data_IF_827290943151
#
_entry.id   IF_827290943151
#
_cell.length_a   1.000
_cell.length_b   1.000
_cell.length_c   1.000
_cell.angle_alpha   90.00
_cell.angle_beta   90.00
_cell.angle_gamma   90.00
#
_symmetry.space_group_name_H-M   'P 1'
#
loop_
_entity.id
_entity.type
_entity.pdbx_description
1 polymer ?
#
# COMPACT_ATOMS: atom_id res chain seq x y z
N UNK A 1 1.09 3.88 -11.00
CA UNK A 1 2.05 4.33 -10.28
C UNK A 1 3.13 3.14 -9.94
N UNK A 2 2.46 2.34 -9.58
CA UNK A 2 2.83 0.80 -9.19
C UNK A 2 4.30 0.36 -9.91
N UNK A 3 4.22 0.44 -11.26
CA UNK A 3 5.37 0.13 -11.99
C UNK A 3 6.59 0.68 -11.92
N UNK A 4 6.59 1.56 -11.70
CA UNK A 4 7.62 3.12 -11.96
C UNK A 4 8.56 2.70 -10.08
N UNK A 5 7.49 2.35 -9.42
CA UNK A 5 8.03 2.14 -8.09
C UNK A 5 8.90 0.92 -7.81
N UNK A 6 8.12 -0.26 -8.94
CA UNK A 6 8.96 -1.82 -8.53
C UNK A 6 10.33 -1.29 -9.65
N UNK A 7 10.27 -0.63 -10.56
CA UNK A 7 11.51 -0.50 -11.65
C UNK A 7 12.70 0.42 -11.12
N UNK A 8 12.30 1.50 -9.83
CA UNK A 8 13.32 2.18 -9.15
C UNK A 8 14.00 1.49 -8.59
N UNK A 9 13.08 0.61 -7.84
CA UNK A 9 13.94 -0.11 -6.64
C UNK A 9 14.83 -1.27 -7.29
N UNK A 10 14.45 -1.63 -8.44
CA UNK A 10 15.51 -2.93 -8.64
C UNK A 10 16.33 -1.60 -9.78
N UNK A 11 16.39 -0.62 -10.32
CA UNK A 11 17.46 0.27 -10.88
C UNK A 11 18.50 0.59 -9.23
N UNK A 12 17.95 0.80 -8.70
CA UNK A 12 18.61 0.88 -7.26
C UNK A 12 19.43 -0.04 -6.61
N UNK A 13 18.60 -0.97 -7.13
CA UNK A 13 19.36 -2.48 -6.49
C UNK A 13 20.75 -3.16 -7.48
N UNK A 14 20.70 -2.25 -8.83
CA UNK A 14 21.67 -2.21 -9.43
C UNK A 14 23.11 -1.57 -9.44
N UNK A 15 22.74 -0.57 -8.46
CA UNK A 15 23.93 0.21 -8.05
C UNK A 15 23.57 1.64 -9.10
N UNK A 16 22.78 1.62 -10.03
CA UNK A 16 22.25 3.02 -10.98
C UNK A 16 22.26 4.41 -10.14
N UNK A 17 23.07 5.25 -10.72
CA UNK A 17 22.81 6.72 -9.54
C UNK A 17 21.57 6.92 -9.69
N UNK A 18 21.29 8.01 -8.45
CA UNK A 18 20.00 8.28 -7.93
C UNK A 18 19.64 9.36 -9.12
N UNK A 19 20.09 10.58 -8.88
CA UNK A 19 19.83 11.24 -10.07
C UNK A 19 20.03 11.32 -11.53
N UNK A 20 20.17 9.92 -11.74
CA UNK A 20 19.83 9.12 -13.23
C UNK A 20 18.60 8.36 -13.26
N UNK A 21 17.97 7.68 -11.85
CA UNK A 21 16.69 7.31 -11.60
C UNK A 21 15.66 8.64 -11.52
N UNK A 22 16.34 9.84 -10.97
CA UNK A 22 15.10 10.97 -10.97
C UNK A 22 14.89 11.28 -12.24
N UNK A 23 15.80 11.78 -13.44
CA UNK A 23 15.88 12.13 -14.36
C UNK A 23 14.82 11.12 -15.26
N UNK A 24 15.47 10.00 -14.93
CA UNK A 24 14.72 9.04 -16.27
C UNK A 24 13.28 9.53 -15.50
N UNK A 25 12.42 9.37 -13.99
CA UNK A 25 11.23 9.33 -13.80
C UNK A 25 10.52 10.76 -14.62
N UNK A 26 11.60 12.13 -14.60
CA UNK A 26 10.71 13.26 -15.19
C UNK A 26 10.74 12.80 -17.03
N UNK A 27 11.60 12.27 -17.15
CA UNK A 27 11.45 12.03 -19.14
C UNK A 27 10.61 10.92 -18.79
N UNK A 28 10.28 10.00 -18.63
CA UNK A 28 9.38 8.95 -18.56
C UNK A 28 8.19 9.52 -18.56
N UNK A 29 7.49 10.18 -17.78
CA UNK A 29 6.37 11.24 -17.16
C UNK A 29 6.38 11.57 -18.17
N UNK A 30 7.11 13.00 -18.64
CA UNK A 30 7.06 13.62 -19.86
C UNK A 30 6.57 13.27 -21.38
N UNK A 31 6.93 11.96 -21.34
CA UNK A 31 7.13 11.46 -22.55
C UNK A 31 5.96 10.59 -22.57
N UNK A 32 4.66 10.35 -21.34
CA UNK A 32 3.55 9.83 -20.65
C UNK A 32 2.81 11.15 -21.57
N UNK A 33 2.74 12.09 -20.73
CA UNK A 33 2.03 13.41 -21.21
C UNK A 33 1.26 13.79 -23.16
N UNK A 34 3.19 13.20 -23.38
CA UNK A 34 3.30 13.88 -24.35
C UNK A 34 2.32 12.69 -25.72
N UNK A 35 2.51 11.72 -25.10
CA UNK A 35 1.46 10.12 -25.59
C UNK A 35 -0.24 10.56 -25.61
N UNK A 36 -0.15 10.75 -24.26
CA UNK A 36 -1.70 10.34 -23.76
C UNK A 36 -2.37 11.58 -23.95
N UNK A 37 -1.72 12.92 -23.68
CA UNK A 37 -2.92 14.13 -23.36
C UNK A 37 -2.60 14.53 -24.59
N UNK A 38 -1.54 15.02 -25.13
CA UNK A 38 -1.15 15.98 -26.36
C UNK A 38 -1.51 14.95 -27.36
N UNK A 39 -1.93 13.36 -27.50
CA UNK A 39 -2.76 12.64 -28.13
C UNK A 39 -2.28 13.19 -29.85
N UNK A 40 -0.76 13.37 -30.24
CA UNK A 40 -0.30 13.87 -31.66
C UNK A 40 -1.01 15.15 -31.88
N UNK A 41 -1.38 15.80 -31.38
CA UNK A 41 -1.71 17.66 -31.41
C UNK A 41 -0.27 18.19 -31.58
N UNK A 42 -0.51 19.27 -32.25
CA UNK A 42 0.80 20.21 -32.92
C UNK A 42 0.80 21.04 -32.03
N UNK A 43 2.22 21.45 -31.46
CA UNK A 43 2.44 22.37 -30.39
C UNK A 43 3.02 23.99 -31.10
N UNK A 44 2.76 24.82 -30.94
CA UNK A 44 3.52 25.79 -31.24
C UNK A 44 4.25 26.67 -29.78
N UNK A 45 5.67 26.47 -30.64
CA UNK A 45 6.39 27.28 -29.32
C UNK A 45 6.73 28.54 -29.55
N UNK A 46 6.67 29.06 -28.21
CA UNK A 46 7.11 28.48 -27.40
C UNK A 46 5.90 27.92 -26.34
N UNK A 47 6.13 26.88 -25.63
CA UNK A 47 5.10 26.35 -24.74
C UNK A 47 5.16 27.04 -23.66
N UNK A 48 3.81 27.61 -22.58
CA UNK A 48 4.33 27.96 -21.37
C UNK A 48 3.70 26.93 -20.06
N UNK A 49 5.04 26.81 -19.11
CA UNK A 49 4.88 25.51 -18.19
C UNK A 49 4.49 26.06 -17.17
N UNK A 50 3.09 26.04 -16.40
CA UNK A 50 2.76 26.20 -15.50
C UNK A 50 2.02 25.13 -14.59
N UNK A 51 1.81 25.10 -13.39
CA UNK A 51 1.38 24.47 -11.90
C UNK A 51 2.87 24.27 -11.14
N UNK A 52 2.70 23.66 -10.01
CA UNK A 52 4.00 23.02 -9.53
C UNK A 52 4.74 22.28 -9.85
N UNK A 53 4.47 21.50 -11.06
CA UNK A 53 5.56 20.63 -11.33
C UNK A 53 6.50 21.22 -12.32
N UNK A 54 5.89 23.13 -12.95
CA UNK A 54 6.97 23.71 -13.29
C UNK A 54 8.48 24.39 -12.77
N UNK A 55 8.13 24.20 -11.19
CA UNK A 55 9.03 24.52 -10.36
C UNK A 55 10.11 23.21 -9.99
N UNK A 56 9.94 21.87 -10.82
CA UNK A 56 10.84 20.70 -10.91
C UNK A 56 11.49 20.86 -11.94
N UNK A 57 13.02 21.58 -11.73
CA UNK A 57 13.72 21.66 -12.88
C UNK A 57 14.32 20.42 -13.70
N UNK A 58 14.18 19.39 -13.38
CA UNK A 58 14.07 17.91 -14.12
C UNK A 58 13.06 18.08 -14.98
N UNK A 59 11.70 18.20 -14.85
CA UNK A 59 10.44 18.04 -15.44
C UNK A 59 10.68 19.20 -16.92
N UNK A 60 11.36 20.48 -16.08
CA UNK A 60 11.05 21.54 -17.49
C UNK A 60 12.79 21.00 -18.29
N UNK A 61 13.42 20.62 -18.07
CA UNK A 61 14.46 20.00 -18.47
C UNK A 61 13.81 18.86 -19.37
N UNK A 62 12.84 18.31 -19.30
CA UNK A 62 12.75 16.96 -19.99
C UNK A 62 12.02 16.96 -21.19
N UNK A 63 11.06 18.15 -20.81
CA UNK A 63 9.69 19.16 -21.55
C UNK A 63 11.14 19.61 -22.71
N UNK A 64 12.09 20.41 -22.58
CA UNK A 64 12.91 20.89 -23.26
C UNK A 64 13.48 20.06 -24.34
N UNK A 65 14.12 19.43 -23.93
CA UNK A 65 14.65 17.95 -24.73
C UNK A 65 13.69 17.05 -25.57
N UNK A 66 12.47 17.26 -25.58
CA UNK A 66 11.14 16.59 -25.95
C UNK A 66 10.69 17.01 -27.16
N UNK A 67 10.51 18.65 -26.80
CA UNK A 67 10.38 20.12 -27.66
C UNK A 67 11.50 20.36 -28.67
N UNK A 68 12.88 19.93 -28.64
CA UNK A 68 13.66 20.04 -29.24
C UNK A 68 14.42 21.55 -29.26
N UNK A 69 14.26 22.22 -28.25
CA UNK A 69 14.99 23.41 -28.17
C UNK A 69 14.70 23.77 -26.87
N UNK A 70 15.99 25.00 -25.98
CA UNK A 70 15.90 25.07 -24.95
C UNK A 70 14.97 26.06 -25.05
N UNK A 71 14.77 27.05 -25.87
CA UNK A 71 13.88 28.30 -25.92
C UNK A 71 12.30 27.77 -25.98
N UNK A 72 12.33 26.39 -26.06
CA UNK A 72 11.01 25.82 -26.59
C UNK A 72 10.03 25.88 -25.28
N UNK A 73 10.37 26.49 -24.03
CA UNK A 73 9.15 26.32 -22.43
C UNK A 73 10.01 27.92 -21.59
N UNK A 74 8.45 28.52 -21.93
CA UNK A 74 8.55 29.75 -20.77
C UNK A 74 7.92 28.82 -19.31
N UNK A 75 8.41 29.64 -18.81
CA UNK A 75 8.31 29.11 -17.04
C UNK A 75 7.66 30.46 -16.70
N UNK A 76 6.80 30.97 -16.70
CA UNK A 76 6.50 32.23 -15.81
C UNK A 76 7.14 32.24 -14.44
N UNK A 77 7.29 33.92 -13.88
CA UNK A 77 7.45 34.16 -12.45
C UNK A 77 6.22 33.35 -11.79
N UNK A 78 5.46 33.72 -11.78
CA UNK A 78 4.56 33.39 -10.75
C UNK A 78 3.72 31.71 -11.58
N UNK A 79 4.38 30.56 -11.93
CA UNK A 79 3.61 29.27 -12.32
C UNK A 79 2.59 28.79 -11.44
N UNK A 80 2.27 28.83 -10.48
CA UNK A 80 1.85 28.20 -9.68
C UNK A 80 0.21 28.85 -9.27
N UNK A 81 -0.02 30.02 -9.61
CA UNK A 81 -0.91 30.66 -9.26
C UNK A 81 -1.85 31.42 -10.42
N UNK A 82 -1.12 30.97 -11.61
CA UNK A 82 -1.52 31.28 -12.86
C UNK A 82 -3.22 31.03 -12.92
N UNK A 83 -3.67 30.30 -12.46
CA UNK A 83 -5.08 29.90 -12.46
C UNK A 83 -5.57 30.83 -11.44
N UNK A 84 -5.18 31.17 -10.75
CA UNK A 84 -6.37 32.08 -9.37
C UNK A 84 -5.71 33.24 -9.88
N UNK A 85 -4.37 33.89 -10.58
CA UNK A 85 -4.37 35.32 -11.24
C UNK A 85 -5.18 35.47 -12.48
N UNK A 86 -5.81 34.37 -13.33
CA UNK A 86 -6.59 34.60 -14.81
C UNK A 86 -8.11 35.07 -13.68
N UNK A 87 -8.27 33.73 -13.03
CA UNK A 87 -9.74 34.13 -12.47
C UNK A 87 -10.05 35.45 -11.77
N UNK A 88 -9.15 36.19 -10.69
CA UNK A 88 -8.78 37.22 -10.08
C UNK A 88 -9.26 38.26 -11.29
N UNK A 89 -8.53 38.05 -12.57
CA UNK A 89 -8.82 38.92 -13.47
C UNK A 89 -10.28 39.03 -14.54
N UNK A 90 -10.42 37.86 -14.39
CA UNK A 90 -12.18 37.78 -15.10
C UNK A 90 -12.78 38.42 -14.20
N UNK A 91 -13.09 38.51 -12.53
CA UNK A 91 -13.70 38.78 -12.07
C UNK A 91 -13.54 40.64 -12.49
N UNK A 92 -12.74 41.03 -12.12
CA UNK A 92 -11.79 42.27 -12.27
C UNK A 92 -12.69 43.29 -13.27
N UNK A 93 -12.98 42.16 -14.68
CA UNK A 93 -13.72 43.11 -15.79
C UNK A 93 -14.97 42.54 -15.61
N UNK A 94 -15.80 42.20 -14.13
CA UNK A 94 -17.46 41.76 -14.31
C UNK A 94 -18.04 42.96 -12.98
N UNK A 95 -18.93 43.52 -13.20
CA UNK A 95 -19.56 43.92 -12.06
C UNK A 95 -20.04 43.14 -10.92
N UNK A 96 -18.92 43.10 -9.67
CA UNK A 96 -19.28 42.46 -8.54
C UNK A 96 -19.21 43.41 -7.36
N UNK A 97 -20.09 42.91 -6.37
CA UNK A 97 -20.34 43.32 -4.66
C UNK A 97 -19.39 43.27 -4.04
N UNK A 98 -18.67 44.63 -3.05
CA UNK A 98 -17.78 44.47 -2.11
C UNK A 98 -17.92 42.95 -1.23
N UNK A 99 -17.64 42.05 -0.57
CA UNK A 99 -17.65 41.41 0.86
C UNK A 99 -16.64 41.28 1.32
N UNK A 100 -16.97 41.62 2.58
CA UNK A 100 -15.15 41.79 3.19
C UNK A 100 -14.99 39.99 3.22
N UNK A 101 -13.21 40.06 4.04
CA UNK A 101 -12.59 38.92 4.16
C UNK A 101 -13.20 38.38 5.36
N UNK A 102 -14.41 38.51 6.64
CA UNK A 102 -14.39 37.84 7.56
C UNK A 102 -15.47 37.46 7.32
N UNK A 103 -16.43 37.75 6.52
CA UNK A 103 -17.73 36.89 5.58
C UNK A 103 -17.27 35.76 4.88
N UNK A 104 -16.12 35.97 4.22
CA UNK A 104 -15.64 34.65 3.69
C UNK A 104 -15.38 33.46 4.41
N UNK A 105 -14.16 33.98 5.62
CA UNK A 105 -13.75 33.00 6.67
C UNK A 105 -14.84 32.76 7.68
N UNK A 106 -15.85 33.01 8.15
CA UNK A 106 -16.43 32.64 8.73
C UNK A 106 -18.21 31.99 8.05
N UNK A 107 -18.10 31.71 6.74
CA UNK A 107 -18.90 31.43 5.86
C UNK A 107 -18.24 29.57 5.87
N UNK A 108 -16.86 29.83 5.67
CA UNK A 108 -16.12 28.66 5.67
C UNK A 108 -16.07 27.71 7.07
N UNK A 109 -16.12 28.55 7.83
CA UNK A 109 -15.91 28.30 9.54
C UNK A 109 -17.16 27.27 9.64
N UNK A 110 -18.53 27.96 9.65
CA UNK A 110 -19.70 27.39 9.68
C UNK A 110 -20.23 26.76 8.73
N UNK A 111 -19.23 26.15 7.67
CA UNK A 111 -19.93 25.56 6.55
C UNK A 111 -20.49 23.95 7.34
N UNK A 112 -21.57 23.73 7.27
CA UNK A 112 -22.08 22.22 7.53
C UNK A 112 -21.31 21.24 6.84
N UNK A 113 -21.05 20.28 7.38
CA UNK A 113 -20.03 19.35 6.88
C UNK A 113 -20.97 18.61 5.60
N UNK A 114 -20.82 18.90 4.34
CA UNK A 114 -21.48 18.66 3.21
C UNK A 114 -21.97 16.98 3.46
N UNK A 115 -23.13 17.03 3.62
CA UNK A 115 -24.15 15.31 3.31
C UNK A 115 -23.86 15.00 2.12
N UNK A 116 -22.54 13.73 2.04
CA UNK A 116 -22.46 13.43 0.84
C UNK A 116 -23.62 12.87 0.07
N UNK A 117 -23.99 13.49 -1.30
CA UNK A 117 -24.78 13.70 -2.06
C UNK A 117 -25.45 12.33 -2.28
N UNK A 118 -27.18 12.31 -2.00
CA UNK A 118 -27.82 11.35 -1.80
C UNK A 118 -27.89 10.21 -3.07
N UNK A 119 -27.07 10.25 -3.53
CA UNK A 119 -27.29 8.94 -5.07
C UNK A 119 -26.23 8.06 -4.93
N UNK A 120 -25.38 7.79 -4.00
CA UNK A 120 -24.39 6.79 -3.57
C UNK A 120 -25.02 6.09 -2.39
N UNK A 121 -25.67 5.13 -1.80
CA UNK A 121 -27.00 4.40 -0.88
C UNK A 121 -24.92 4.34 0.20
N UNK A 122 -25.17 4.42 1.34
CA UNK A 122 -24.08 4.40 2.47
C UNK A 122 -24.27 2.95 2.41
N UNK A 123 -23.11 2.37 2.53
CA UNK A 123 -22.69 0.72 3.49
C UNK A 123 -23.40 0.73 4.85
N UNK A 124 -23.05 -0.16 4.76
CA UNK A 124 -24.13 -1.05 6.47
C UNK A 124 -22.66 -0.58 7.41
N UNK A 125 -22.67 0.05 8.45
CA UNK A 125 -21.34 0.23 9.26
C UNK A 125 -20.78 -1.05 9.94
N UNK A 126 -19.54 -1.02 10.33
CA UNK A 126 -18.38 -2.31 10.42
C UNK A 126 -18.79 -2.46 11.95
N UNK A 127 -18.61 -4.09 12.31
CA UNK A 127 -18.80 -4.73 13.17
C UNK A 127 -17.57 -5.28 14.13
N UNK A 128 -17.11 -4.86 15.01
CA UNK A 128 -16.03 -4.99 16.06
C UNK A 128 -16.34 -6.72 16.37
N UNK A 129 -15.41 -7.63 15.63
CA UNK A 129 -15.26 -8.68 16.10
C UNK A 129 -14.17 -9.23 17.38
N UNK A 130 -14.65 -9.42 18.61
CA UNK A 130 -14.09 -10.13 19.90
C UNK A 130 -12.84 -11.26 19.73
N UNK A 131 -12.15 -10.97 18.81
CA UNK A 131 -10.53 -11.67 18.99
C UNK A 131 -9.52 -10.73 18.52
N UNK A 132 -8.93 -11.25 19.41
CA UNK A 132 -7.03 -11.16 19.52
C UNK A 132 -6.50 -12.00 18.50
N UNK A 133 -6.68 -11.11 17.27
CA UNK A 133 -6.01 -11.69 16.11
C UNK A 133 -4.15 -11.68 15.90
N UNK A 134 -3.63 -11.52 16.93
CA UNK A 134 -2.02 -11.31 16.68
C UNK A 134 -1.41 -12.49 17.22
N UNK A 135 -0.70 -13.58 16.80
CA UNK A 135 0.12 -14.36 17.39
C UNK A 135 0.24 -14.45 18.85
N UNK A 136 0.01 -15.41 19.53
CA UNK A 136 0.70 -15.23 21.02
C UNK A 136 1.83 -15.15 20.97
N UNK A 137 2.57 -13.46 21.79
CA UNK A 137 3.65 -12.84 21.63
C UNK A 137 4.55 -13.93 22.32
N UNK A 138 4.14 -14.07 23.72
CA UNK A 138 4.60 -14.31 24.94
C UNK A 138 4.19 -15.92 25.07
N UNK A 139 3.95 -17.03 24.59
CA UNK A 139 3.58 -17.93 25.32
C UNK A 139 4.66 -18.28 26.59
N UNK A 140 4.75 -18.71 27.38
CA UNK A 140 5.56 -19.16 29.12
C UNK A 140 6.64 -19.63 28.47
N UNK A 141 7.84 -19.25 28.58
CA UNK A 141 9.13 -20.10 28.40
C UNK A 141 9.01 -20.83 28.63
N UNK A 142 9.04 -22.30 27.47
CA UNK A 142 8.69 -23.32 27.63
C UNK A 142 9.90 -24.03 28.33
N UNK A 143 9.57 -24.52 30.26
CA UNK A 143 11.33 -24.92 30.76
C UNK A 143 11.66 -26.12 30.32
N UNK A 144 13.22 -25.97 30.40
CA UNK A 144 13.94 -27.13 30.01
C UNK A 144 14.44 -26.76 28.69
N UNK A 145 15.33 -28.15 28.20
CA UNK A 145 15.54 -28.57 27.02
C UNK A 145 14.36 -28.92 25.92
N UNK A 146 14.34 -28.28 24.65
CA UNK A 146 13.39 -28.08 23.65
C UNK A 146 13.68 -28.61 22.62
N UNK A 147 13.11 -29.34 21.63
CA UNK A 147 13.53 -29.87 20.56
C UNK A 147 12.28 -29.34 19.40
N UNK A 148 12.74 -28.42 18.33
CA UNK A 148 11.51 -27.72 17.61
C UNK A 148 12.05 -27.64 15.94
N UNK A 149 11.11 -27.40 15.02
CA UNK A 149 11.34 -27.26 13.89
C UNK A 149 11.51 -25.61 13.31
N UNK A 150 11.97 -25.04 13.01
CA UNK A 150 11.66 -24.00 12.23
C UNK A 150 11.20 -23.26 11.19
N UNK A 151 10.45 -22.35 10.94
CA UNK A 151 9.88 -22.20 10.16
C UNK A 151 9.64 -20.94 9.83
N UNK A 152 10.07 -20.21 8.83
CA UNK A 152 10.72 -19.34 8.14
C UNK A 152 10.07 -18.85 6.66
N UNK A 153 9.59 -17.43 7.36
CA UNK A 153 8.26 -16.77 5.74
C UNK A 153 8.89 -15.75 5.57
N UNK A 154 9.40 -15.08 4.71
CA UNK A 154 10.67 -14.23 4.20
C UNK A 154 9.61 -13.42 2.79
N UNK A 155 8.58 -12.37 3.52
CA UNK A 155 7.56 -11.42 2.40
C UNK A 155 8.62 -10.43 1.76
N UNK A 156 8.29 -9.22 1.49
CA UNK A 156 8.75 -8.26 0.86
C UNK A 156 8.26 -6.96 1.95
N UNK A 157 7.12 -7.16 2.77
CA UNK A 157 6.62 -6.41 3.80
C UNK A 157 6.97 -7.38 5.10
N UNK A 158 6.69 -8.28 5.51
CA UNK A 158 7.20 -9.13 6.73
C UNK A 158 8.42 -10.06 6.65
N UNK A 159 8.61 -10.39 7.30
CA UNK A 159 9.26 -11.75 7.78
C UNK A 159 9.36 -12.46 9.37
N UNK A 160 8.43 -13.58 9.29
CA UNK A 160 8.34 -14.11 9.85
C UNK A 160 8.77 -15.68 10.42
N UNK A 161 9.02 -15.64 11.92
CA UNK A 161 9.42 -17.53 12.41
C UNK A 161 9.02 -17.56 13.20
N UNK A 162 8.58 -19.10 12.86
CA UNK A 162 7.61 -19.79 14.09
C UNK A 162 8.87 -21.00 14.49
N UNK A 163 8.56 -21.49 15.51
CA UNK A 163 8.92 -22.95 16.50
C UNK A 163 7.95 -23.23 16.80
N UNK A 164 7.86 -24.88 15.65
CA UNK A 164 7.00 -25.67 16.20
C UNK A 164 7.51 -26.74 16.86
N UNK A 165 6.94 -27.43 17.98
CA UNK A 165 7.14 -28.75 18.44
C UNK A 165 7.32 -30.13 17.60
N UNK A 166 7.25 -31.16 18.08
CA UNK A 166 7.67 -32.54 17.23
C UNK A 166 6.14 -33.01 17.02
N UNK A 167 5.22 -32.37 17.82
CA UNK A 167 3.82 -32.96 17.41
C UNK A 167 3.00 -31.78 16.54
N UNK A 168 3.96 -30.86 15.92
CA UNK A 168 3.59 -29.66 14.78
C UNK A 168 2.57 -28.31 15.54
N UNK A 169 3.01 -28.48 17.15
CA UNK A 169 2.24 -27.43 18.04
C UNK A 169 3.12 -26.62 18.13
N UNK A 170 2.60 -24.91 17.83
CA UNK A 170 3.32 -23.88 17.98
C UNK A 170 3.29 -23.40 19.43
N UNK A 171 4.97 -23.49 19.25
CA UNK A 171 5.98 -22.77 20.57
C UNK A 171 5.80 -21.46 20.41
N UNK A 172 6.66 -20.72 19.61
CA UNK A 172 7.11 -19.36 19.79
C UNK A 172 6.64 -18.88 18.32
N UNK A 173 6.14 -17.45 17.85
CA UNK A 173 6.21 -16.68 17.00
C UNK A 173 6.56 -15.39 16.95
N UNK A 174 7.29 -14.64 15.94
CA UNK A 174 7.84 -13.54 15.63
C UNK A 174 7.25 -13.12 14.61
N UNK A 175 7.02 -11.46 14.47
CA UNK A 175 6.61 -11.23 13.17
C UNK A 175 7.61 -9.60 13.30
N UNK A 176 8.05 -9.76 12.20
CA UNK A 176 9.40 -8.21 11.67
C UNK A 176 8.63 -7.88 10.77
N UNK A 177 9.18 -6.53 10.34
CA UNK A 177 8.95 -5.72 9.64
C UNK A 177 10.70 -6.29 8.63
N UNK A 178 10.19 -6.65 7.05
CA UNK A 178 11.01 -6.97 6.38
C UNK A 178 12.14 -5.46 6.07
N UNK A 179 11.35 -4.51 5.74
CA UNK A 179 11.98 -2.88 5.32
C UNK A 179 13.06 -2.90 4.30
N UNK A 180 12.66 -4.10 3.16
CA UNK A 180 13.52 -4.37 2.04
C UNK A 180 14.56 -5.23 2.17
N UNK A 181 15.11 -5.46 3.45
CA UNK A 181 16.24 -5.99 4.41
C UNK A 181 16.49 -7.22 5.15
N UNK A 182 15.75 -8.03 4.16
CA UNK A 182 15.57 -9.57 4.53
C UNK A 182 16.46 -10.46 5.43
N UNK A 183 18.04 -9.94 5.23
CA UNK A 183 18.79 -10.30 6.15
C UNK A 183 18.96 -10.28 7.74
N UNK A 184 18.89 -8.43 7.57
CA UNK A 184 18.63 -7.67 9.26
C UNK A 184 17.17 -8.31 9.94
N UNK A 185 16.43 -8.37 8.90
CA UNK A 185 15.06 -9.13 10.17
C UNK A 185 15.22 -10.66 10.18
N UNK A 186 15.86 -11.25 9.46
CA UNK A 186 16.39 -12.81 9.76
C UNK A 186 17.31 -12.63 11.08
N UNK A 187 18.23 -12.01 11.28
CA UNK A 187 19.30 -12.05 12.19
C UNK A 187 18.51 -11.33 13.41
N UNK A 188 17.92 -10.40 13.07
CA UNK A 188 16.74 -10.10 14.32
C UNK A 188 16.10 -10.82 14.91
N UNK A 189 15.54 -11.36 14.35
CA UNK A 189 14.39 -12.72 14.61
C UNK A 189 15.35 -13.81 15.41
N UNK A 190 15.87 -14.40 14.64
CA UNK A 190 17.07 -15.16 15.18
C UNK A 190 17.69 -14.90 16.61
N UNK A 191 18.18 -13.83 16.67
CA UNK A 191 18.53 -13.04 17.70
C UNK A 191 17.98 -13.11 19.16
N UNK A 192 16.43 -12.58 18.67
CA UNK A 192 15.25 -13.02 19.76
C UNK A 192 14.80 -14.54 20.11
N UNK A 193 15.03 -15.30 19.27
CA UNK A 193 15.03 -17.03 19.16
C UNK A 193 16.01 -17.56 20.67
N UNK A 194 17.49 -17.00 19.79
CA UNK A 194 18.80 -17.12 20.79
C UNK A 194 18.72 -16.42 22.36
N UNK A 195 18.32 -15.43 22.30
CA UNK A 195 18.30 -14.84 23.38
C UNK A 195 17.07 -15.31 24.90
N UNK A 196 16.20 -16.07 24.09
CA UNK A 196 14.86 -16.84 24.87
C UNK A 196 15.20 -17.90 25.33
N UNK A 197 15.88 -19.17 24.20
CA UNK A 197 16.19 -20.09 24.31
C UNK A 197 17.58 -20.71 24.82
N UNK A 198 18.59 -20.05 23.66
CA UNK A 198 20.31 -20.58 24.32
C UNK A 198 20.46 -21.40 23.73
N UNK A 199 20.96 -22.61 24.37
CA UNK A 199 21.45 -23.65 24.11
C UNK A 199 20.68 -24.61 24.66
N UNK A 200 19.70 -24.17 25.02
CA UNK A 200 18.18 -25.19 25.53
C UNK A 200 17.82 -25.89 24.26
N UNK A 201 17.71 -24.79 23.47
CA UNK A 201 16.74 -25.20 21.71
C UNK A 201 17.83 -25.79 20.91
N UNK A 202 16.91 -27.26 20.36
CA UNK A 202 17.67 -27.85 19.77
C UNK A 202 16.82 -27.84 18.46
N UNK A 203 17.51 -27.52 16.95
CA UNK A 203 16.67 -27.40 15.86
C UNK A 203 16.79 -28.84 15.20
N UNK A 204 15.74 -29.55 15.07
CA UNK A 204 15.50 -30.63 14.24
C UNK A 204 15.52 -30.60 12.26
N UNK A 205 15.17 -29.67 12.06
CA UNK A 205 15.30 -28.84 10.97
C UNK A 205 14.17 -27.41 10.45
N UNK A 206 14.78 -26.70 9.38
CA UNK A 206 14.26 -25.76 8.65
C UNK A 206 13.86 -25.92 7.71
N UNK A 207 12.20 -25.11 7.76
CA UNK A 207 11.95 -24.78 6.26
C UNK A 207 11.55 -23.52 6.40
N UNK A 208 11.72 -23.09 4.78
CA UNK A 208 11.34 -21.69 4.53
C UNK A 208 10.51 -21.55 3.29
N UNK A 209 9.83 -20.29 3.10
CA UNK A 209 8.51 -19.83 2.25
C UNK A 209 8.65 -18.16 1.90
N UNK A 210 7.68 -17.88 1.20
CA UNK A 210 8.07 -16.32 0.79
C UNK A 210 8.66 -16.18 -0.91
N UNK A 211 8.71 -14.65 -0.75
CA UNK A 211 9.28 -14.41 -2.18
C UNK A 211 11.14 -14.29 -1.30
N UNK A 212 11.32 -14.21 -0.40
CA UNK A 212 12.69 -13.86 -0.19
C UNK A 212 13.37 -15.51 0.43
N UNK A 213 12.31 -17.04 0.10
CA UNK A 213 12.85 -18.08 0.78
C UNK A 213 14.32 -18.67 -0.32
N UNK A 214 14.32 -18.27 -1.03
CA UNK A 214 16.17 -18.70 -1.99
C UNK A 214 17.04 -18.05 -1.21
N UNK A 215 16.57 -16.71 -0.27
CA UNK A 215 18.24 -16.04 -0.14
C UNK A 215 18.46 -16.54 1.54
N UNK A 216 17.33 -16.86 2.11
CA UNK A 216 16.55 -17.89 3.26
C UNK A 216 17.45 -19.02 3.11
N UNK A 217 17.35 -20.07 2.43
CA UNK A 217 17.36 -21.36 1.92
C UNK A 217 19.31 -21.51 2.05
N UNK A 218 19.60 -20.36 1.44
CA UNK A 218 20.95 -20.56 1.54
C UNK A 218 21.96 -20.17 2.52
N UNK A 219 21.26 -18.68 3.33
CA UNK A 219 22.01 -18.21 4.35
C UNK A 219 22.07 -19.55 5.83
N UNK A 220 20.53 -20.08 5.65
CA UNK A 220 20.37 -21.10 6.93
C UNK A 220 20.30 -22.16 6.62
N UNK A 221 21.03 -22.73 5.49
CA UNK A 221 20.98 -24.23 4.93
C UNK A 221 19.68 -24.97 5.10
N UNK A 222 18.58 -24.34 4.39
CA UNK A 222 17.72 -24.76 4.79
C UNK A 222 16.92 -26.31 4.56
N UNK A 223 16.25 -27.04 5.01
CA UNK A 223 16.30 -28.50 4.40
C UNK A 223 15.14 -28.32 3.71
N UNK A 224 14.14 -27.88 3.71
CA UNK A 224 12.72 -27.56 3.06
C UNK A 224 12.59 -26.06 2.19
N UNK A 225 12.78 -25.89 1.11
CA UNK A 225 12.22 -24.39 0.30
C UNK A 225 11.01 -25.10 0.00
N UNK A 226 9.91 -24.34 -0.03
CA UNK A 226 8.69 -24.09 -0.44
C UNK A 226 7.65 -23.30 -1.18
N UNK A 227 7.23 -23.32 -2.12
CA UNK A 227 5.74 -21.95 -1.70
C UNK A 227 5.17 -21.61 -1.71
N UNK A 228 5.13 -20.10 -0.96
CA UNK A 228 4.07 -19.61 -0.19
C UNK A 228 2.23 -20.47 -0.29
N UNK A 229 2.02 -20.41 -1.44
CA UNK A 229 0.85 -21.23 -1.44
C UNK A 229 0.58 -22.85 -1.02
N UNK A 230 1.82 -23.48 -0.92
CA UNK A 230 1.49 -24.84 -0.33
C UNK A 230 1.41 -24.68 0.94
N UNK A 231 3.05 -23.62 1.44
CA UNK A 231 3.07 -23.60 2.67
C UNK A 231 1.98 -23.54 3.17
N UNK A 232 1.38 -22.29 3.05
CA UNK A 232 0.01 -21.90 3.61
C UNK A 232 -1.23 -22.70 3.57
N UNK A 233 -1.41 -23.29 2.63
CA UNK A 233 -2.64 -24.24 2.68
C UNK A 233 -1.91 -25.67 3.70
N UNK A 234 -0.61 -26.33 4.08
CA UNK A 234 -0.25 -27.04 4.44
C UNK A 234 -0.20 -26.90 6.14
N UNK A 235 -0.36 -24.95 6.39
CA UNK A 235 -0.50 -24.60 7.66
C UNK A 235 -2.57 -24.63 7.89
N UNK A 236 -3.19 -24.55 7.10
CA UNK A 236 -4.31 -24.21 6.99
C UNK A 236 -5.22 -25.62 7.26
N UNK A 237 -4.70 -26.70 6.60
CA UNK A 237 -5.40 -27.96 6.46
C UNK A 237 -4.63 -28.54 7.71
N UNK A 238 -3.60 -28.05 8.38
CA UNK A 238 -3.32 -28.88 9.57
C UNK A 238 -4.20 -28.48 10.76
N UNK A 239 -4.10 -27.06 10.85
CA UNK A 239 -5.09 -26.53 11.62
C UNK A 239 -6.70 -26.03 11.82
N UNK A 240 -7.19 -26.01 10.54
CA UNK A 240 -8.70 -25.89 10.28
C UNK A 240 -8.72 -27.12 9.09
N UNK A 241 -9.01 -28.77 9.48
CA UNK A 241 -8.77 -29.73 8.58
C UNK A 241 -10.13 -29.32 7.35
N UNK A 242 -11.07 -28.43 7.26
CA UNK A 242 -12.73 -28.50 6.97
C UNK A 242 -12.09 -27.32 5.83
N UNK A 243 -11.12 -26.72 6.37
CA UNK A 243 -10.95 -25.54 5.05
C UNK A 243 -10.71 -25.78 3.38
N UNK A 244 -11.86 -24.90 3.20
CA UNK A 244 -12.21 -24.80 1.73
C UNK A 244 -11.41 -23.74 0.80
N UNK A 245 -11.28 -22.59 1.69
CA UNK A 245 -10.73 -21.63 0.83
C UNK A 245 -9.73 -20.65 2.11
N UNK A 246 -8.44 -20.09 1.01
CA UNK A 246 -7.88 -19.35 1.92
C UNK A 246 -7.98 -18.25 1.19
N UNK A 247 -8.33 -16.89 1.44
CA UNK A 247 -7.61 -15.92 1.61
C UNK A 247 -6.66 -15.09 2.13
N UNK A 248 -5.52 -14.64 1.18
CA UNK A 248 -4.64 -13.82 1.85
C UNK A 248 -4.23 -12.50 1.55
N UNK A 249 -4.52 -11.35 2.19
CA UNK A 249 -4.87 -9.80 2.22
C UNK A 249 -2.70 -10.03 2.71
N UNK A 250 -2.40 -9.89 1.66
CA UNK A 250 -0.44 -9.74 2.18
C UNK A 250 -0.34 -8.30 1.44
N UNK A 251 0.88 -7.70 1.88
CA UNK A 251 1.14 -6.16 1.82
C UNK A 251 1.42 -5.37 0.28
N UNK A 252 2.40 -6.63 -0.80
CA UNK A 252 1.80 -6.19 -1.64
C UNK A 252 1.28 -6.89 -3.12
N UNK A 253 0.61 -8.03 -2.74
CA UNK A 253 -0.01 -8.70 -3.42
C UNK A 253 -1.39 -9.65 -2.67
N UNK A 254 -2.25 -10.18 -3.25
CA UNK A 254 -3.02 -10.60 -2.92
C UNK A 254 -3.14 -12.34 -3.51
N UNK A 255 -3.57 -13.53 -2.53
CA UNK A 255 -4.17 -14.70 -2.74
C UNK A 255 -5.50 -15.28 -2.51
N UNK A 256 -5.90 -16.14 -3.75
CA UNK A 256 -6.50 -16.90 -3.35
C UNK A 256 -6.09 -18.21 -3.29
N UNK A 257 -6.57 -19.33 -2.30
CA UNK A 257 -6.13 -20.75 -2.48
C UNK A 257 -7.93 -21.29 -2.38
N UNK A 258 -7.95 -22.13 -3.49
CA UNK A 258 -9.31 -22.88 -3.32
C UNK A 258 -8.50 -24.52 -2.59
N UNK A 259 -9.20 -25.07 -2.01
CA UNK A 259 -8.44 -26.50 -1.23
C UNK A 259 -9.55 -27.49 -1.11
N UNK A 260 -9.58 -28.55 -1.42
CA UNK A 260 -10.48 -29.85 -0.42
C UNK A 260 -9.69 -30.76 0.12
N UNK A 261 -10.28 -31.07 1.12
CA UNK A 261 -9.74 -32.52 1.83
C UNK A 261 -8.19 -32.15 2.34
N UNK A 262 -7.78 -30.46 2.54
CA UNK A 262 -6.39 -30.16 2.19
C UNK A 262 -5.69 -30.14 1.24
N UNK A 263 -6.25 -30.60 -0.03
CA UNK A 263 -5.33 -31.10 -1.19
C UNK A 263 -5.64 -29.51 -1.83
N UNK A 264 -4.72 -28.69 -2.47
CA UNK A 264 -4.59 -27.61 -3.66
C UNK A 264 -6.09 -28.45 -4.87
N UNK A 265 -6.85 -27.47 -5.18
CA UNK A 265 -7.54 -27.45 -6.21
C UNK A 265 -7.46 -26.02 -7.10
N UNK A 266 -7.57 -25.23 -6.56
CA UNK A 266 -7.07 -24.16 -7.50
C UNK A 266 -6.43 -23.26 -6.76
N UNK A 267 -5.60 -21.87 -7.18
CA UNK A 267 -5.10 -20.71 -6.85
C UNK A 267 -5.28 -19.47 -8.02
N UNK A 268 -5.46 -18.22 -7.29
CA UNK A 268 -5.17 -17.14 -8.11
C UNK A 268 -4.55 -16.12 -7.19
N UNK A 269 -3.56 -15.43 -8.02
CA UNK A 269 -2.87 -14.08 -7.46
C UNK A 269 -2.75 -12.81 -7.67
N UNK A 270 -2.48 -12.02 -7.43
CA UNK A 270 -2.95 -10.51 -8.05
C UNK A 270 -1.45 -9.90 -7.62
N UNK A 271 -0.56 -10.20 -8.80
CA UNK A 271 0.63 -9.30 -8.66
C UNK A 271 0.84 -7.94 -9.49
N UNK A 272 -0.15 -7.75 -9.71
CA UNK A 272 -0.27 -6.06 -10.68
C UNK A 272 -1.12 -5.11 -10.25
N UNK A 273 -2.01 -5.27 -9.29
CA UNK A 273 -2.96 -4.04 -9.08
C UNK A 273 -2.74 -4.29 -7.38
N UNK A 274 -1.81 -3.01 -7.02
CA UNK A 274 -2.29 -2.98 -5.34
C UNK A 274 -3.68 -2.65 -5.41
N UNK A 275 -4.65 -3.04 -5.72
CA UNK A 275 -6.17 -2.79 -5.30
C UNK A 275 -6.18 -4.40 -3.96
N UNK A 276 -6.93 -3.86 -2.81
CA UNK A 276 -6.61 -5.33 -2.35
C UNK A 276 -5.70 -5.40 -1.01
N UNK A 277 -5.20 -5.06 -0.97
CA UNK A 277 -3.62 -5.18 -0.28
C UNK A 277 -2.99 -3.69 0.40
N UNK A 278 -2.67 -4.41 1.53
CA UNK A 278 -2.46 -3.53 2.65
C UNK A 278 -1.18 -2.45 2.56
N UNK A 279 0.05 -2.60 1.39
CA UNK A 279 0.22 -1.21 1.39
C UNK A 279 -0.91 -0.21 0.60
N UNK A 280 -2.09 -0.68 -0.74
CA UNK A 280 -3.02 0.15 -0.81
C UNK A 280 -3.58 0.94 0.23
N UNK A 281 -3.86 0.41 1.47
CA UNK A 281 -4.80 0.95 2.89
C UNK A 281 -3.25 1.89 3.28
N UNK A 282 -2.26 1.49 3.70
CA UNK A 282 -1.24 2.08 4.20
C UNK A 282 -0.89 3.91 3.35
N UNK A 283 -1.16 3.40 1.90
CA UNK A 283 -1.03 4.49 1.39
C UNK A 283 -2.03 5.50 1.69
N UNK A 284 -3.25 5.26 1.55
CA UNK A 284 -4.48 5.87 1.61
C UNK A 284 -4.68 6.52 3.46
N UNK A 285 -4.07 5.77 3.52
CA UNK A 285 -4.03 6.31 5.29
C UNK A 285 -2.85 7.40 5.22
N UNK A 286 -2.13 7.19 4.89
CA UNK A 286 -1.35 8.69 4.84
C UNK A 286 -1.61 9.59 4.06
N UNK A 287 -2.43 9.28 2.82
CA UNK A 287 -3.08 10.52 2.49
C UNK A 287 -4.17 11.35 3.66
N UNK A 288 -4.62 10.17 3.73
CA UNK A 288 -5.98 10.96 4.63
C UNK A 288 -5.53 11.79 5.93
N UNK A 289 -3.74 11.38 6.49
CA UNK A 289 -2.88 11.60 7.55
C UNK A 289 -3.52 11.18 9.22
N UNK A 290 -3.81 9.89 8.71
CA UNK A 290 -3.94 8.99 9.57
C UNK A 290 -2.85 7.90 9.79
N UNK A 291 -2.75 7.43 11.03
CA UNK A 291 -1.61 6.15 11.04
C UNK A 291 -2.24 4.48 11.15
N UNK A 292 -2.36 3.77 9.67
CA UNK A 292 -2.34 2.69 9.58
C UNK A 292 -2.78 1.94 10.82
N UNK A 293 -1.33 1.80 11.94
CA UNK A 293 -1.50 0.62 12.61
C UNK A 293 -2.52 1.27 13.68
N UNK A 294 -2.77 2.13 14.31
CA UNK A 294 -3.17 2.73 15.43
C UNK A 294 -4.76 3.34 15.37
N UNK A 295 -4.58 3.79 14.13
CA UNK A 295 -6.20 4.84 13.99
C UNK A 295 -7.08 4.11 12.79
N UNK A 296 -6.85 3.58 12.16
CA UNK A 296 -7.57 3.43 11.07
C UNK A 296 -8.22 2.29 11.33
N UNK A 297 -8.49 0.72 12.27
CA UNK A 297 -9.31 0.40 12.58
C UNK A 297 -10.46 0.59 13.39
N UNK A 298 -9.68 1.95 14.58
CA UNK A 298 -10.68 2.87 15.39
C UNK A 298 -11.63 3.41 14.78
N UNK A 299 -11.19 4.41 13.84
CA UNK A 299 -11.94 5.33 12.61
C UNK A 299 -12.89 4.26 11.64
N UNK A 300 -12.46 3.42 11.07
CA UNK A 300 -13.41 2.37 10.26
C UNK A 300 -14.31 1.66 11.13
N UNK A 301 -14.41 1.49 12.00
CA UNK A 301 -15.64 0.95 13.38
C UNK A 301 -16.87 1.99 13.77
N UNK A 302 -15.79 3.37 14.47
CA UNK A 302 -17.08 3.92 14.56
C UNK A 302 -17.58 5.05 13.60
N UNK A 303 -17.71 4.32 12.53
CA UNK A 303 -18.05 5.08 10.79
C UNK A 303 -19.93 4.84 10.77
N UNK A 304 -20.39 5.82 11.15
CA UNK A 304 -21.94 5.83 11.41
C UNK A 304 -22.59 5.80 9.78
N UNK A 305 -21.74 5.61 8.82
CA UNK A 305 -22.44 5.62 7.04
C UNK A 305 -21.17 5.37 6.35
N UNK A 306 -20.55 4.59 5.59
CA UNK A 306 -18.95 3.89 5.29
C UNK A 306 -19.86 4.65 4.04
N UNK A 307 -18.40 5.37 3.34
CA UNK A 307 -18.49 5.93 2.02
C UNK A 307 -18.69 4.12 1.10
N UNK A 308 -19.44 4.36 -0.15
CA UNK A 308 -19.15 3.37 -1.33
C UNK A 308 -18.14 4.22 -2.08
N UNK A 309 -16.95 3.69 -1.65
CA UNK A 309 -15.89 3.71 -2.80
C UNK A 309 -15.81 3.08 -3.84
N UNK A 310 -16.66 2.19 -4.00
CA UNK A 310 -16.96 1.49 -5.07
C UNK A 310 -16.13 0.05 -5.19
N UNK A 311 -15.74 -1.10 -6.21
CA UNK A 311 -14.85 -1.64 -6.11
C UNK A 311 -14.04 -1.76 -7.83
N UNK A 312 -13.11 -2.07 -7.61
CA UNK A 312 -12.00 -1.61 -9.11
C UNK A 312 -10.73 -0.98 -8.54
N UNK A 313 -9.80 -1.35 -10.03
CA UNK A 313 -8.75 -0.80 -9.86
C UNK A 313 -8.00 0.35 -9.06
N UNK A 314 -7.01 0.01 -8.09
CA UNK A 314 -6.36 1.53 -7.18
C UNK A 314 -6.79 3.12 -7.83
N UNK A 315 -6.56 3.16 -9.04
CA UNK A 315 -6.66 4.42 -9.64
C UNK A 315 -8.24 4.69 -9.38
N UNK A 316 -9.33 3.73 -9.54
CA UNK A 316 -10.71 4.55 -9.65
C UNK A 316 -11.06 4.83 -7.96
N UNK A 317 -10.70 4.36 -7.32
CA UNK A 317 -11.12 3.92 -5.99
C UNK A 317 -10.16 4.65 -5.07
N UNK A 318 -9.18 5.56 -5.86
CA UNK A 318 -8.14 6.79 -5.27
C UNK A 318 -8.93 8.24 -5.98
N UNK A 319 -9.69 8.01 -7.14
CA UNK A 319 -10.78 9.53 -7.23
C UNK A 319 -12.18 9.24 -7.07
N UNK A 320 -12.53 8.16 -6.38
CA UNK A 320 -14.15 8.07 -5.63
C UNK A 320 -13.74 8.80 -4.22
N UNK A 321 -11.85 8.10 -3.24
CA UNK A 321 -12.21 9.17 -2.18
C UNK A 321 -11.87 10.38 -2.37
N UNK A 322 -10.71 10.80 -3.38
CA UNK A 322 -10.87 11.84 -3.78
C UNK A 322 -11.87 13.14 -3.25
N UNK A 323 -13.23 12.15 -4.61
CA UNK A 323 -14.40 12.58 -4.79
C UNK A 323 -15.08 12.82 -3.75
N UNK A 324 -15.52 12.10 -2.43
CA UNK A 324 -16.00 11.91 -1.28
C UNK A 324 -15.42 12.47 -0.59
N UNK A 325 -13.86 12.84 -0.51
CA UNK A 325 -13.34 13.79 0.46
C UNK A 325 -13.74 15.49 0.32
N UNK A 326 -13.58 15.58 -1.22
CA UNK A 326 -14.06 17.09 -1.57
C UNK A 326 -15.59 17.58 -1.55
N UNK A 327 -16.47 16.22 -1.22
CA UNK A 327 -17.76 16.58 -0.53
C UNK A 327 -17.96 16.42 0.78
N UNK A 328 -17.06 16.42 1.18
CA UNK A 328 -17.21 16.67 2.87
C UNK A 328 -16.98 15.21 3.15
N UNK A 329 -17.25 14.33 2.68
CA UNK A 329 -16.90 12.92 3.53
C UNK A 329 -16.02 13.00 4.78
N UNK A 330 -16.38 12.66 6.12
CA UNK A 330 -15.90 12.38 7.13
C UNK A 330 -14.42 11.75 6.99
N UNK A 331 -13.58 10.91 7.59
CA UNK A 331 -12.63 10.52 7.97
C UNK A 331 -12.92 9.28 7.84
N UNK A 332 -13.52 8.88 9.22
CA UNK A 332 -14.21 7.59 9.78
C UNK A 332 -14.91 6.75 8.40
N UNK A 333 -15.63 7.51 7.81
CA UNK A 333 -16.83 6.99 6.67
C UNK A 333 -15.84 6.50 5.67
N UNK A 334 -14.64 7.12 5.39
CA UNK A 334 -13.47 7.05 4.08
C UNK A 334 -12.67 5.63 4.88
N UNK A 335 -12.52 5.95 6.05
CA UNK A 335 -11.72 3.89 6.60
C UNK A 335 -12.61 2.81 6.65
N UNK A 336 -13.89 3.14 6.77
CA UNK A 336 -14.70 1.64 6.51
C UNK A 336 -15.21 1.67 4.95
N UNK A 337 -15.37 2.91 3.94
CA UNK A 337 -15.56 2.51 2.95
C UNK A 337 -14.44 2.09 2.34
N UNK A 338 -12.79 2.40 3.00
CA UNK A 338 -11.48 1.60 2.21
C UNK A 338 -11.37 0.01 2.76
N UNK A 339 -12.07 -0.54 3.73
CA UNK A 339 -12.42 -1.73 4.14
C UNK A 339 -13.15 -2.73 2.90
N UNK A 340 -14.14 -1.84 3.26
CA UNK A 340 -15.18 -2.44 2.33
C UNK A 340 -14.77 -2.71 1.01
N UNK A 341 -14.48 -1.50 0.37
CA UNK A 341 -13.45 -1.99 -0.76
C UNK A 341 -12.28 -2.83 -1.02
N UNK A 342 -11.77 -3.38 -0.15
CA UNK A 342 -10.70 -4.00 0.05
C UNK A 342 -11.39 -5.28 0.12
N UNK A 343 -12.52 -5.46 0.70
CA UNK A 343 -13.26 -6.89 1.04
C UNK A 343 -13.98 -7.58 -0.44
N UNK A 344 -14.38 -6.35 -0.75
CA UNK A 344 -15.41 -6.67 -2.07
C UNK A 344 -14.62 -6.78 -3.11
N UNK A 345 -13.06 -6.47 -3.49
CA UNK A 345 -12.04 -6.93 -4.60
C UNK A 345 -11.56 -8.77 -4.69
N UNK A 346 -12.10 -9.44 -3.09
CA UNK A 346 -11.94 -10.97 -2.79
C UNK A 346 -13.42 -10.87 -3.65
N UNK A 347 -14.24 -11.00 -3.17
CA UNK A 347 -15.78 -11.20 -3.56
C UNK A 347 -16.02 -11.27 -4.73
N UNK A 348 -16.13 -10.03 -5.54
CA UNK A 348 -16.49 -9.69 -6.30
C UNK A 348 -15.68 -9.90 -8.29
#
# INVERSE_FOLDING_TARGET
MSFAKSDMIHLQQKGTPTEEIAYGLCLALVRTFMTTVMRGRKVSLPVLLVGGGAANPGLVRAFRELLGSEDSVIVPEEPMCLGALGAAQIVRGEQAEAIPAETLTEFLTNRPAASISKDKAALEPLVALNCDLRPNEDPEAVPGPTQAFLGIDVGSVSTNLVLLNTNAGLIHGIYLATRGEPLAALNEGLGQIHARYGDRLEILGVGVTGSGRHLAAQVLCADAVRNEITAQLTSAAHYFPDVDTVFEIGGQDSKYIGAKGGRLLDFEMNKICSAGTGSFLEEQAQRLGIDIYTEFTELALSAASPCDLGRRCTVFMDSELVSALQQGASVDNLCAGLAYSVARNYLD
#
